data_IF_648864723931
#
_entry.id   IF_648864723931
#
_cell.length_a   1.000
_cell.length_b   1.000
_cell.length_c   1.000
_cell.angle_alpha   90.00
_cell.angle_beta   90.00
_cell.angle_gamma   90.00
#
_symmetry.space_group_name_H-M   'P 1'
#
loop_
_entity.id
_entity.type
_entity.pdbx_description
1 polymer ?
#
# COMPACT_ATOMS: atom_id res chain seq x y z
N UNK A 1 21.31 35.08 6.75
CA UNK A 1 21.30 33.46 7.14
C UNK A 1 20.49 32.78 7.29
N UNK A 2 19.32 31.63 6.39
CA UNK A 2 20.38 31.23 5.81
C UNK A 2 20.11 29.79 6.64
N UNK A 3 19.11 29.05 6.31
CA UNK A 3 19.16 27.76 7.29
C UNK A 3 18.44 26.62 6.10
N UNK A 4 19.35 25.30 5.71
CA UNK A 4 19.94 24.45 4.95
C UNK A 4 18.50 23.49 4.76
N UNK A 5 18.25 23.23 4.05
CA UNK A 5 17.40 21.85 3.55
C UNK A 5 17.88 20.49 3.93
N UNK A 6 16.61 20.22 4.50
CA UNK A 6 16.88 18.77 5.00
C UNK A 6 15.67 18.31 4.73
N UNK A 7 15.37 17.12 3.88
CA UNK A 7 14.42 16.32 3.89
C UNK A 7 14.30 16.43 2.09
N UNK A 8 15.21 16.11 1.12
CA UNK A 8 14.87 15.22 -0.30
C UNK A 8 14.98 13.91 -0.02
N UNK A 9 13.98 13.57 0.76
CA UNK A 9 13.64 11.93 0.49
C UNK A 9 13.09 11.78 -0.76
N UNK A 10 14.36 11.43 -1.87
CA UNK A 10 14.15 10.98 -3.06
C UNK A 10 12.63 10.40 -3.56
N UNK A 11 11.91 10.85 -4.16
CA UNK A 11 10.59 10.67 -4.01
C UNK A 11 10.57 9.48 -5.22
N UNK A 12 10.52 8.07 -4.99
CA UNK A 12 10.93 7.02 -6.14
C UNK A 12 10.06 8.05 -7.43
N UNK A 13 10.42 7.49 -8.53
CA UNK A 13 10.03 8.16 -9.69
C UNK A 13 8.62 8.09 -9.99
N UNK A 14 7.89 9.17 -9.73
CA UNK A 14 6.31 9.13 -9.49
C UNK A 14 6.22 8.73 -11.28
N UNK A 15 5.72 7.41 -11.34
CA UNK A 15 5.08 7.24 -12.96
C UNK A 15 4.87 8.11 -13.69
N UNK A 16 3.88 7.75 -14.69
CA UNK A 16 3.69 8.89 -15.82
C UNK A 16 2.48 9.52 -14.84
N UNK A 17 2.36 10.95 -14.62
CA UNK A 17 1.51 12.05 -14.13
C UNK A 17 0.22 10.89 -14.41
N UNK A 18 -0.51 10.69 -13.40
CA UNK A 18 -1.69 10.01 -13.51
C UNK A 18 -2.86 10.84 -13.82
N UNK A 19 -3.51 10.71 -15.22
CA UNK A 19 -4.96 10.98 -15.68
C UNK A 19 -5.70 10.97 -14.49
N UNK A 20 -5.93 10.43 -13.44
CA UNK A 20 -7.07 10.59 -12.62
C UNK A 20 -6.17 11.74 -11.74
N UNK A 21 -6.36 12.71 -11.78
CA UNK A 21 -5.74 13.77 -10.90
C UNK A 21 -7.19 14.01 -9.31
N UNK A 22 -7.78 13.14 -9.53
CA UNK A 22 -8.75 13.67 -8.00
C UNK A 22 -9.01 11.65 -7.85
N UNK A 23 -9.05 11.32 -6.79
CA UNK A 23 -10.17 10.33 -6.10
C UNK A 23 -10.86 10.19 -6.22
N UNK A 24 -11.75 9.28 -6.31
CA UNK A 24 -13.15 9.56 -6.43
C UNK A 24 -13.52 8.81 -4.56
N UNK A 25 -13.95 9.54 -4.25
CA UNK A 25 -15.11 9.77 -3.07
C UNK A 25 -14.96 8.33 -2.51
N UNK A 26 -14.98 7.64 -1.11
CA UNK A 26 -15.68 6.04 -0.86
C UNK A 26 -16.79 6.83 -0.26
N UNK A 27 -17.60 5.51 -0.52
CA UNK A 27 -19.42 5.77 -0.14
C UNK A 27 -19.03 5.33 1.44
N UNK A 28 -17.93 4.79 1.98
CA UNK A 28 -18.06 4.20 3.38
C UNK A 28 -16.56 4.63 3.64
N UNK A 29 -16.61 4.63 5.52
CA UNK A 29 -15.64 4.74 5.65
C UNK A 29 -14.44 3.65 5.38
N UNK A 30 -13.12 3.73 6.03
CA UNK A 30 -11.76 3.37 5.48
C UNK A 30 -12.39 1.78 6.63
N UNK A 31 -12.49 2.33 8.16
CA UNK A 31 -12.78 1.06 8.72
C UNK A 31 -13.74 0.08 8.12
N UNK A 32 -14.83 0.51 7.68
CA UNK A 32 -15.91 0.19 7.23
C UNK A 32 -15.75 -1.41 6.10
N UNK A 33 -14.67 -0.79 5.63
CA UNK A 33 -14.92 -1.48 4.10
C UNK A 33 -13.60 -2.29 4.69
N UNK A 34 -12.61 -2.23 5.44
CA UNK A 34 -11.75 -3.36 5.67
C UNK A 34 -12.60 -4.80 7.04
N UNK A 35 -13.41 -3.74 7.74
CA UNK A 35 -14.65 -5.11 8.20
C UNK A 35 -14.80 -5.82 7.75
N UNK A 36 -15.74 -5.37 6.05
CA UNK A 36 -16.22 -5.93 5.19
C UNK A 36 -15.12 -7.36 4.64
N UNK A 37 -14.07 -6.46 4.14
CA UNK A 37 -13.53 -7.24 3.78
C UNK A 37 -12.69 -8.66 4.65
N UNK A 38 -12.96 -8.21 5.83
CA UNK A 38 -12.34 -9.36 6.78
C UNK A 38 -13.25 -10.54 7.36
N UNK A 39 -14.40 -9.68 6.87
CA UNK A 39 -15.59 -10.86 7.39
C UNK A 39 -16.12 -11.49 6.24
N UNK A 40 -15.80 -11.08 5.14
CA UNK A 40 -15.93 -11.91 4.24
C UNK A 40 -15.36 -13.14 3.92
N UNK A 41 -15.97 -14.27 3.33
CA UNK A 41 -15.50 -15.84 3.36
C UNK A 41 -14.51 -16.05 1.70
N UNK A 42 -13.59 -15.38 2.00
CA UNK A 42 -12.66 -15.40 0.58
C UNK A 42 -12.83 -16.60 0.03
N UNK A 43 -12.71 -17.72 0.69
CA UNK A 43 -12.81 -19.36 0.63
C UNK A 43 -13.74 -19.72 -0.17
N UNK A 44 -15.21 -19.04 0.03
CA UNK A 44 -16.64 -19.23 -0.51
C UNK A 44 -16.15 -18.34 -1.97
N UNK A 45 -15.65 -17.58 -2.32
CA UNK A 45 -15.13 -16.93 -3.66
C UNK A 45 -14.10 -17.53 -4.56
N UNK A 46 -13.91 -18.72 -3.91
CA UNK A 46 -12.37 -19.55 -4.25
C UNK A 46 -11.43 -18.43 -4.61
N UNK A 47 -11.12 -16.89 -3.59
CA UNK A 47 -10.18 -16.37 -3.43
C UNK A 47 -9.05 -16.67 -2.72
N UNK A 48 -7.76 -17.44 -3.38
CA UNK A 48 -7.19 -17.73 -3.25
C UNK A 48 -5.76 -17.18 -2.29
N UNK A 49 -5.14 -16.44 -1.34
CA UNK A 49 -3.93 -16.01 -1.19
C UNK A 49 -2.66 -16.57 -2.09
N UNK A 50 -1.97 -15.49 -2.13
CA UNK A 50 -0.39 -16.34 -2.40
C UNK A 50 -0.05 -17.13 -1.62
N UNK A 51 0.47 -18.22 -2.09
CA UNK A 51 1.63 -18.37 -0.32
C UNK A 51 2.78 -17.86 -0.12
N UNK A 52 2.76 -16.93 1.23
CA UNK A 52 3.58 -16.29 1.75
C UNK A 52 4.76 -17.12 1.75
N UNK A 53 5.84 -17.19 0.95
CA UNK A 53 7.25 -17.58 1.00
C UNK A 53 7.98 -17.54 2.36
N UNK A 54 8.80 -17.82 3.21
CA UNK A 54 9.62 -17.16 4.12
C UNK A 54 10.47 -16.86 3.58
N UNK A 55 10.62 -15.62 4.73
CA UNK A 55 11.89 -14.65 4.25
C UNK A 55 13.23 -15.52 4.13
N UNK A 56 13.83 -14.99 2.88
CA UNK A 56 15.27 -15.77 2.81
C UNK A 56 16.36 -15.01 3.84
N UNK A 57 17.26 -15.57 4.27
CA UNK A 57 18.47 -14.76 4.85
C UNK A 57 18.97 -13.70 4.25
N UNK A 58 18.76 -12.70 4.45
CA UNK A 58 19.56 -11.14 3.86
C UNK A 58 18.31 -10.69 3.10
N UNK A 59 17.26 -11.25 3.26
CA UNK A 59 15.95 -10.18 2.85
C UNK A 59 16.20 -8.85 3.10
N UNK A 60 16.40 -7.90 1.99
CA UNK A 60 15.60 -6.75 2.44
C UNK A 60 13.96 -6.49 2.88
N UNK A 61 14.15 -5.91 4.10
CA UNK A 61 12.56 -5.74 4.59
C UNK A 61 12.34 -4.38 4.56
N UNK A 62 13.15 -3.28 4.25
CA UNK A 62 13.34 -2.18 4.36
C UNK A 62 12.42 -1.64 3.02
N UNK A 63 11.93 -3.05 1.97
CA UNK A 63 10.95 -2.61 0.87
C UNK A 63 9.66 -2.99 1.36
N UNK A 64 8.81 -3.54 2.74
CA UNK A 64 7.61 -3.50 3.00
C UNK A 64 7.37 -2.15 3.92
N UNK A 65 5.64 -2.06 3.28
CA UNK A 65 5.19 -0.99 4.14
C UNK A 65 5.17 -1.56 5.90
N UNK A 66 5.38 -0.54 7.07
CA UNK A 66 5.31 -0.94 7.91
C UNK A 66 4.24 -0.90 8.46
#
# INVERSE_FOLDING_TARGET
GGDRSKGDRSREPRGPPSIFAVYTPLNKSREAILAECNSFEFTKARVKFPKQTPYKPGQDKSRYCR
#
